data_IF_331033293550
#
_entry.id   IF_331033293550
#
_cell.length_a   1.000
_cell.length_b   1.000
_cell.length_c   1.000
_cell.angle_alpha   90.00
_cell.angle_beta   90.00
_cell.angle_gamma   90.00
#
_symmetry.space_group_name_H-M   'P 1'
#
loop_
_entity.id
_entity.type
_entity.pdbx_description
1 polymer ?
#
# COMPACT_ATOMS: atom_id res chain seq x y z
N UNK A 1 -33.63 -15.26 5.60
CA UNK A 1 -31.98 -15.75 5.99
C UNK A 1 -31.69 -17.10 6.76
N UNK A 2 -30.86 -17.80 6.53
CA UNK A 2 -30.66 -18.52 7.74
C UNK A 2 -30.00 -17.93 9.46
N UNK A 3 -29.96 -18.61 10.10
CA UNK A 3 -29.05 -18.29 11.28
C UNK A 3 -27.63 -17.84 10.96
N UNK A 4 -27.01 -19.20 10.50
CA UNK A 4 -25.97 -19.06 10.16
C UNK A 4 -25.39 -17.90 9.15
N UNK A 5 -25.97 -16.97 8.38
CA UNK A 5 -25.17 -16.13 7.57
C UNK A 5 -25.45 -15.37 8.25
N UNK A 6 -26.82 -14.70 9.14
CA UNK A 6 -26.72 -13.63 9.75
C UNK A 6 -25.59 -13.33 11.13
N UNK A 7 -24.97 -14.52 12.04
CA UNK A 7 -23.64 -15.09 12.58
C UNK A 7 -22.74 -14.51 11.48
N UNK A 8 -22.14 -15.12 10.55
CA UNK A 8 -21.19 -14.98 9.36
C UNK A 8 -21.01 -13.36 9.34
N UNK A 9 -22.48 -12.30 9.05
CA UNK A 9 -22.45 -10.99 8.43
C UNK A 9 -22.24 -10.33 9.64
N UNK A 10 -22.54 -10.89 10.81
CA UNK A 10 -22.30 -9.74 12.13
C UNK A 10 -20.92 -9.80 12.80
N UNK A 11 -19.91 -11.26 12.52
CA UNK A 11 -18.69 -11.33 12.86
C UNK A 11 -17.81 -10.66 11.37
N UNK A 12 -18.37 -10.35 10.28
CA UNK A 12 -17.90 -9.75 9.26
C UNK A 12 -18.22 -8.19 9.67
N UNK A 13 -18.93 -7.85 9.77
CA UNK A 13 -19.12 -6.18 9.86
C UNK A 13 -18.05 -5.92 11.42
N UNK A 14 -17.56 -6.66 12.08
CA UNK A 14 -16.82 -6.39 13.46
C UNK A 14 -15.67 -6.27 12.85
N UNK A 15 -15.27 -7.49 11.61
CA UNK A 15 -13.71 -6.99 11.54
C UNK A 15 -13.40 -6.19 10.32
N UNK A 16 -14.65 -5.23 9.80
CA UNK A 16 -14.94 -4.38 8.31
C UNK A 16 -14.56 -3.23 9.54
N UNK A 17 -15.04 -2.69 10.28
CA UNK A 17 -14.85 -1.67 11.66
C UNK A 17 -13.51 -1.67 12.09
N UNK A 18 -12.92 -2.88 12.42
CA UNK A 18 -11.37 -2.77 12.78
C UNK A 18 -10.72 -1.94 11.84
N UNK A 19 -10.45 -2.65 10.30
CA UNK A 19 -10.22 -2.41 9.27
C UNK A 19 -10.54 -1.15 9.10
N UNK A 20 -11.50 -0.57 8.97
CA UNK A 20 -11.56 0.89 8.87
C UNK A 20 -11.15 2.02 9.57
N UNK A 21 -11.29 1.53 10.76
CA UNK A 21 -10.57 2.33 11.85
C UNK A 21 -9.25 2.32 12.20
N UNK A 22 -8.27 1.49 11.45
CA UNK A 22 -6.59 2.18 11.10
C UNK A 22 -6.54 3.45 10.46
N UNK A 23 -5.67 3.98 11.85
CA UNK A 23 -5.18 5.74 11.38
C UNK A 23 -3.87 5.16 10.87
N UNK A 24 -3.54 5.72 9.49
CA UNK A 24 -2.11 5.30 9.38
C UNK A 24 -1.33 6.41 9.25
N UNK A 25 -0.23 6.13 9.57
CA UNK A 25 1.16 7.57 10.13
C UNK A 25 1.28 8.54 9.01
N UNK A 26 1.73 9.26 9.01
CA UNK A 26 1.80 10.22 8.13
C UNK A 26 3.34 10.70 7.94
N UNK A 27 3.77 10.83 6.62
CA UNK A 27 5.14 10.98 6.23
C UNK A 27 5.92 12.29 6.77
N UNK A 28 7.07 12.00 7.67
CA UNK A 28 8.29 12.69 7.99
C UNK A 28 8.22 13.90 6.87
N UNK A 29 7.85 15.58 7.01
CA UNK A 29 8.15 16.39 6.16
C UNK A 29 9.36 17.00 5.80
N UNK A 30 10.23 16.70 6.69
CA UNK A 30 11.90 17.26 6.40
C UNK A 30 12.95 15.87 7.01
N UNK A 31 13.60 16.35 5.90
CA UNK A 31 15.14 15.63 6.32
C UNK A 31 15.65 16.19 7.50
N UNK A 32 15.81 15.42 8.78
CA UNK A 32 16.76 16.10 9.98
C UNK A 32 18.08 15.89 9.93
N UNK A 33 18.96 17.02 9.63
CA UNK A 33 20.83 16.98 9.67
C UNK A 33 20.85 16.21 10.93
N UNK A 34 21.95 15.31 10.53
CA UNK A 34 22.88 15.05 11.99
C UNK A 34 23.12 15.58 13.01
N UNK A 35 23.00 16.68 13.32
CA UNK A 35 23.31 17.97 14.16
C UNK A 35 22.07 18.39 14.91
N UNK A 36 20.58 17.96 14.40
CA UNK A 36 19.27 18.31 15.02
C UNK A 36 18.80 16.68 15.25
N UNK A 37 19.66 15.47 14.74
CA UNK A 37 18.68 14.34 15.08
C UNK A 37 18.60 13.95 16.37
N UNK A 38 17.46 13.07 16.82
CA UNK A 38 17.70 12.87 17.97
C UNK A 38 18.84 11.61 18.30
N UNK A 39 18.95 11.34 19.36
CA UNK A 39 19.94 10.14 19.50
C UNK A 39 19.90 9.01 18.73
N UNK A 40 18.97 8.45 18.68
CA UNK A 40 18.42 7.07 18.07
C UNK A 40 18.89 7.45 16.66
N UNK A 41 17.80 8.53 15.80
CA UNK A 41 18.25 9.07 14.81
C UNK A 41 19.42 9.30 14.03
N UNK A 42 20.31 9.81 15.03
CA UNK A 42 21.84 10.43 14.81
C UNK A 42 22.73 9.15 14.61
N UNK A 43 22.38 8.21 15.50
CA UNK A 43 23.28 6.43 15.28
C UNK A 43 22.81 5.60 14.05
N UNK A 44 21.35 6.55 13.95
CA UNK A 44 20.81 5.89 12.66
C UNK A 44 21.75 6.68 11.17
N UNK A 45 21.80 7.69 11.21
CA UNK A 45 22.62 8.26 10.42
C UNK A 45 23.96 8.05 10.25
N UNK A 46 24.45 8.10 11.49
CA UNK A 46 26.42 7.66 11.18
C UNK A 46 26.66 6.27 10.89
N UNK A 47 25.84 5.25 11.23
CA UNK A 47 26.14 3.89 10.77
C UNK A 47 25.78 3.88 9.00
N UNK A 48 24.75 4.70 8.17
CA UNK A 48 24.75 4.80 7.24
C UNK A 48 26.34 5.51 6.47
N UNK A 49 26.04 6.77 7.40
CA UNK A 49 27.94 7.50 6.98
C UNK A 49 28.73 6.08 6.92
N UNK A 50 28.89 5.28 7.32
CA UNK A 50 29.94 4.16 7.78
C UNK A 50 30.00 3.71 6.87
N UNK A 51 29.05 3.03 5.59
CA UNK A 51 28.61 2.44 4.75
C UNK A 51 29.61 3.08 3.67
N UNK A 52 29.72 4.69 3.75
CA UNK A 52 30.46 5.32 2.35
C UNK A 52 32.07 4.96 2.43
N UNK A 53 32.75 4.56 1.87
CA UNK A 53 34.29 4.34 1.92
C UNK A 53 35.09 5.21 0.61
N UNK A 54 35.70 5.96 0.80
CA UNK A 54 36.10 7.03 -0.05
C UNK A 54 37.05 6.09 -0.81
N UNK A 55 37.74 5.40 -0.80
CA UNK A 55 38.96 4.63 -1.24
C UNK A 55 38.02 3.16 -2.13
N UNK A 56 36.61 3.39 -2.01
CA UNK A 56 35.75 2.16 -2.72
C UNK A 56 34.91 2.56 -3.13
N UNK A 57 34.83 2.88 -4.91
CA UNK A 57 33.76 3.45 -5.41
C UNK A 57 32.77 2.88 -5.55
N UNK A 58 32.63 1.30 -5.24
CA UNK A 58 31.66 0.58 -4.80
C UNK A 58 30.39 1.04 -4.04
N UNK A 59 31.27 1.05 -2.95
CA UNK A 59 30.49 1.51 -1.91
C UNK A 59 29.91 2.66 -1.76
N UNK A 60 29.94 4.05 -2.42
CA UNK A 60 29.55 5.10 -3.19
C UNK A 60 28.04 4.36 -3.72
N UNK A 61 27.83 3.50 -5.22
CA UNK A 61 27.17 3.14 -5.81
C UNK A 61 26.37 2.50 -5.22
N UNK A 62 26.88 1.04 -3.82
CA UNK A 62 25.78 0.59 -3.57
C UNK A 62 25.01 1.78 -2.33
N UNK A 63 25.74 2.76 -2.33
CA UNK A 63 25.15 3.78 -1.12
C UNK A 63 23.36 3.98 -1.33
N UNK A 64 22.49 3.31 -0.30
CA UNK A 64 21.37 3.42 0.08
C UNK A 64 20.60 2.61 -1.16
N UNK A 65 21.56 1.42 -1.87
CA UNK A 65 21.06 0.65 -3.16
C UNK A 65 19.91 -0.53 -2.11
N UNK A 66 20.24 -0.73 -0.50
CA UNK A 66 19.29 -1.43 -0.26
C UNK A 66 17.57 -1.19 0.01
N UNK A 67 17.92 -0.08 0.39
CA UNK A 67 16.64 0.67 -0.10
C UNK A 67 15.80 0.79 -1.01
N UNK A 68 16.46 0.84 -2.08
CA UNK A 68 16.05 0.82 -3.43
C UNK A 68 15.46 -0.62 -4.21
N UNK A 69 16.30 -1.54 -3.51
CA UNK A 69 15.73 -2.71 -3.60
C UNK A 69 14.03 -3.35 -2.71
N UNK A 70 13.60 -2.29 -1.78
CA UNK A 70 12.47 -2.17 -1.59
C UNK A 70 11.16 -1.23 -2.52
N UNK A 71 11.44 -0.72 -2.93
CA UNK A 71 11.01 -0.37 -4.05
C UNK A 71 10.06 -1.36 -5.36
N UNK A 72 11.22 -2.05 -5.39
CA UNK A 72 11.25 -3.45 -6.40
C UNK A 72 10.02 -4.15 -5.40
N UNK A 73 9.71 -4.69 -4.51
CA UNK A 73 8.94 -5.16 -4.11
C UNK A 73 7.36 -4.59 -3.91
N UNK A 74 7.60 -3.18 -3.22
CA UNK A 74 6.43 -2.36 -3.55
C UNK A 74 5.78 -2.14 -5.06
N UNK A 75 6.13 -2.07 -5.96
CA UNK A 75 5.96 -2.23 -7.25
C UNK A 75 5.11 -3.54 -7.49
N UNK A 76 5.95 -4.49 -6.97
CA UNK A 76 5.20 -5.70 -7.44
C UNK A 76 4.21 -6.02 -6.88
N UNK A 77 4.36 -5.71 -5.34
CA UNK A 77 2.60 -5.37 -4.81
C UNK A 77 2.11 -4.77 -5.34
N UNK A 78 1.89 -3.58 -5.60
CA UNK A 78 1.13 -3.08 -6.61
C UNK A 78 0.10 -3.71 -7.95
N UNK A 79 1.04 -4.23 -8.60
CA UNK A 79 1.29 -4.66 -9.84
C UNK A 79 0.02 -5.91 -9.91
N UNK A 80 0.17 -6.94 -8.22
CA UNK A 80 -0.61 -8.17 -8.49
C UNK A 80 -1.70 -7.13 -8.07
N UNK A 81 -1.65 -6.40 -7.38
CA UNK A 81 -3.24 -5.40 -6.59
C UNK A 81 -4.05 -5.18 -7.70
N UNK A 82 -3.50 -4.54 -8.66
CA UNK A 82 -4.25 -4.20 -10.31
C UNK A 82 -5.08 -5.22 -11.12
N UNK A 83 -3.96 -6.47 -11.08
CA UNK A 83 -4.37 -7.33 -12.05
C UNK A 83 -5.41 -7.62 -11.01
N UNK A 84 -5.79 -8.23 -9.96
CA UNK A 84 -6.76 -8.94 -9.30
C UNK A 84 -8.14 -8.02 -9.69
N UNK A 85 -7.84 -6.63 -9.76
CA UNK A 85 -8.81 -5.68 -9.41
C UNK A 85 -10.13 -5.96 -10.70
N UNK A 86 -10.48 -7.22 -11.45
CA UNK A 86 -11.32 -7.39 -12.69
C UNK A 86 -12.63 -6.82 -11.99
N UNK A 87 -13.24 -6.25 -12.53
CA UNK A 87 -14.92 -5.61 -12.07
C UNK A 87 -16.05 -6.57 -11.63
N UNK A 88 -16.11 -6.10 -10.43
CA UNK A 88 -17.42 -7.05 -9.81
C UNK A 88 -18.36 -7.56 -10.22
N UNK A 89 -18.88 -8.78 -9.70
CA UNK A 89 -20.30 -9.15 -9.86
C UNK A 89 -21.22 -8.76 -8.81
N UNK A 90 -21.35 -7.87 -7.79
CA UNK A 90 -22.28 -7.64 -6.70
C UNK A 90 -23.11 -6.77 -7.84
N UNK A 91 -22.93 -6.31 -8.58
CA UNK A 91 -24.06 -5.23 -9.52
C UNK A 91 -24.91 -5.77 -10.45
N UNK A 92 -24.73 -7.14 -10.56
CA UNK A 92 -25.57 -8.35 -11.54
C UNK A 92 -26.07 -8.96 -10.10
N UNK A 93 -25.34 -9.61 -8.97
CA UNK A 93 -26.41 -10.01 -8.07
C UNK A 93 -27.66 -9.34 -7.61
N UNK A 94 -27.16 -8.00 -7.16
CA UNK A 94 -28.59 -7.37 -6.76
C UNK A 94 -29.48 -6.69 -7.61
N UNK A 95 -29.21 -6.56 -9.25
CA UNK A 95 -29.89 -6.72 -10.02
C UNK A 95 -30.97 -7.69 -10.36
N UNK A 96 -30.38 -8.70 -9.78
CA UNK A 96 -31.38 -10.08 -9.79
C UNK A 96 -32.15 -10.35 -8.84
N UNK A 97 -31.98 -9.43 -7.31
CA UNK A 97 -33.08 -9.44 -6.29
C UNK A 97 -34.39 -8.68 -6.61
N UNK A 98 -33.60 -7.47 -7.27
CA UNK A 98 -34.68 -6.40 -7.76
C UNK A 98 -35.40 -6.83 -8.73
N UNK A 99 -35.07 -7.71 -9.89
CA UNK A 99 -35.84 -8.68 -11.10
C UNK A 99 -36.73 -9.35 -10.23
N UNK A 100 -36.16 -10.43 -9.13
CA UNK A 100 -37.15 -11.37 -8.97
C UNK A 100 -38.40 -10.62 -8.04
N UNK A 101 -38.12 -9.59 -7.26
CA UNK A 101 -38.98 -8.67 -6.12
C UNK A 101 -39.85 -8.32 -6.92
N UNK A 102 -39.71 -7.81 -8.10
CA UNK A 102 -40.35 -6.98 -9.31
C UNK A 102 -41.21 -8.47 -10.15
N UNK A 103 -40.90 -9.24 -10.14
CA UNK A 103 -41.73 -10.57 -10.63
C UNK A 103 -42.59 -10.58 -10.11
N UNK A 104 -42.46 -10.62 -8.59
CA UNK A 104 -43.65 -10.89 -7.28
C UNK A 104 -44.90 -9.55 -7.57
N UNK A 105 -44.80 -8.72 -8.32
CA UNK A 105 -45.53 -7.62 -8.57
C UNK A 105 -46.45 -7.80 -10.05
N UNK A 106 -46.13 -8.51 -11.07
CA UNK A 106 -46.14 -8.60 -12.32
C UNK A 106 -47.49 -9.78 -12.35
N UNK A 107 -47.01 -10.94 -11.75
CA UNK A 107 -47.73 -11.91 -11.84
C UNK A 107 -49.12 -12.58 -10.91
N UNK A 108 -48.99 -11.49 -9.85
CA UNK A 108 -50.27 -11.49 -9.29
C UNK A 108 -51.47 -10.37 -9.18
N UNK A 109 -51.63 -9.63 -9.74
CA UNK A 109 -52.85 -8.59 -10.22
C UNK A 109 -53.23 -8.48 -11.64
N UNK A 110 -54.01 -9.82 -11.63
CA UNK A 110 -55.66 -9.67 -11.89
C UNK A 110 -56.39 -10.59 -11.21
N UNK A 111 -56.74 -9.73 -10.38
CA UNK A 111 -57.60 -10.05 -9.07
C UNK A 111 -58.79 -9.97 -9.83
N UNK A 112 -59.16 -9.56 -10.33
CA UNK A 112 -60.87 -9.47 -11.05
C UNK A 112 -61.48 -10.62 -11.89
N UNK A 113 -60.86 -12.29 -11.66
CA UNK A 113 -61.52 -13.45 -11.39
C UNK A 113 -62.81 -13.49 -10.76
N UNK A 114 -63.91 -13.72 -10.91
CA UNK A 114 -65.24 -14.31 -9.89
C UNK A 114 -64.95 -16.11 -9.94
N UNK A 115 -64.63 -16.43 -8.57
CA UNK A 115 -64.50 -17.59 -8.25
C UNK A 115 -65.82 -18.34 -9.30
N UNK A 116 -65.30 -19.38 -9.98
CA UNK A 116 -66.22 -20.72 -10.67
C UNK A 116 -66.61 -21.50 -9.65
N UNK A 117 -68.19 -21.38 -9.64
CA UNK A 117 -68.95 -22.15 -8.61
C UNK A 117 -68.60 -23.71 -8.31
N UNK A 118 -67.49 -24.31 -9.23
CA UNK A 118 -66.66 -25.43 -9.25
C UNK A 118 -65.58 -25.52 -8.14
N UNK A 119 -65.04 -24.06 -7.76
CA UNK A 119 -63.91 -24.17 -6.92
C UNK A 119 -64.56 -23.82 -5.32
N UNK A 120 -65.42 -23.76 -5.05
CA UNK A 120 -65.60 -23.58 -3.65
C UNK A 120 -66.60 -25.23 -3.62
N UNK A 121 -66.69 -26.00 -4.59
CA UNK A 121 -67.52 -27.27 -4.33
C UNK A 121 -66.18 -28.21 -4.18
N UNK A 122 -65.26 -28.05 -4.33
CA UNK A 122 -63.53 -29.39 -3.68
C UNK A 122 -63.30 -28.91 -2.50
N UNK A 123 -63.52 -28.21 -2.16
CA UNK A 123 -62.71 -27.76 -0.75
C UNK A 123 -60.98 -27.14 -0.99
N UNK A 124 -60.75 -26.43 -2.52
CA UNK A 124 -59.48 -26.79 -2.85
C UNK A 124 -59.31 -25.17 -2.13
N UNK A 125 -58.12 -25.53 -0.95
CA UNK A 125 -57.44 -24.51 -0.43
C UNK A 125 -56.71 -23.97 -1.37
N UNK A 126 -56.39 -22.31 -1.60
CA UNK A 126 -54.87 -21.72 -1.89
C UNK A 126 -54.14 -22.55 -1.79
N UNK A 127 -53.49 -22.14 -2.97
CA UNK A 127 -51.92 -23.08 -3.29
C UNK A 127 -51.01 -22.67 -2.07
N UNK A 128 -51.07 -22.96 -0.96
CA UNK A 128 -50.01 -22.35 0.47
C UNK A 128 -49.10 -23.35 0.10
N UNK A 129 -48.74 -24.78 -0.62
CA UNK A 129 -47.79 -25.16 -0.80
C UNK A 129 -46.91 -24.46 -2.03
N UNK A 130 -47.31 -24.01 -2.47
CA UNK A 130 -46.97 -23.25 -3.73
C UNK A 130 -46.61 -21.78 -3.29
N UNK A 131 -46.90 -21.15 -2.44
CA UNK A 131 -46.60 -19.66 -1.47
C UNK A 131 -45.55 -20.11 -0.83
N UNK A 132 -44.82 -21.75 0.06
CA UNK A 132 -44.34 -22.00 0.43
C UNK A 132 -43.62 -22.19 -0.34
N UNK A 133 -43.23 -23.12 -1.43
CA UNK A 133 -42.28 -23.39 -2.01
C UNK A 133 -41.41 -21.82 -2.89
N UNK A 134 -42.77 -21.11 -3.62
CA UNK A 134 -41.94 -19.61 -3.28
C UNK A 134 -41.66 -18.67 -2.55
N UNK A 135 -41.65 -18.72 -1.35
CA UNK A 135 -40.92 -18.23 -0.30
C UNK A 135 -39.71 -18.90 -0.14
N UNK A 136 -39.95 -20.00 -0.08
CA UNK A 136 -38.42 -21.26 0.03
C UNK A 136 -37.45 -20.42 -1.21
N UNK A 137 -37.87 -21.01 -2.60
CA UNK A 137 -37.23 -20.32 -3.54
C UNK A 137 -36.37 -18.76 -3.31
N UNK A 138 -37.34 -18.21 -2.97
CA UNK A 138 -36.87 -16.73 -2.60
C UNK A 138 -35.37 -16.22 -1.41
N UNK A 139 -35.95 -17.05 -0.48
CA UNK A 139 -34.93 -17.16 0.97
C UNK A 139 -33.71 -17.54 0.27
N UNK A 140 -33.73 -18.52 -0.46
CA UNK A 140 -32.85 -19.68 -1.36
C UNK A 140 -31.74 -18.49 -2.00
N UNK A 141 -32.73 -17.47 -2.60
CA UNK A 141 -31.92 -16.41 -3.60
C UNK A 141 -31.36 -15.63 -2.85
N UNK A 142 -31.84 -14.73 -2.09
CA UNK A 142 -31.22 -14.18 -0.59
C UNK A 142 -30.40 -14.63 0.09
N UNK A 143 -30.13 -15.70 0.25
CA UNK A 143 -29.35 -16.85 1.37
C UNK A 143 -27.63 -16.43 0.05
N UNK A 144 -28.02 -16.92 -1.35
CA UNK A 144 -27.05 -17.16 -2.12
C UNK A 144 -26.47 -15.76 -2.12
N UNK A 145 -27.39 -14.62 -2.44
CA UNK A 145 -26.92 -13.31 -2.77
C UNK A 145 -25.95 -12.72 -1.62
N UNK A 146 -26.33 -13.48 -0.89
CA UNK A 146 -25.57 -12.68 0.78
C UNK A 146 -24.58 -13.41 0.26
N UNK A 147 -24.47 -14.81 0.51
CA UNK A 147 -23.16 -15.58 0.37
C UNK A 147 -22.19 -14.52 -0.67
N UNK A 148 -22.68 -14.27 -1.84
CA UNK A 148 -21.99 -13.62 -3.11
C UNK A 148 -21.59 -12.13 -2.11
N UNK A 149 -22.03 -11.35 -1.85
CA UNK A 149 -22.06 -10.21 -1.01
C UNK A 149 -20.89 -10.41 -0.43
N UNK A 150 -20.76 -11.42 1.04
CA UNK A 150 -20.38 -11.73 1.97
C UNK A 150 -18.58 -11.97 1.41
N UNK A 151 -18.61 -12.98 0.16
CA UNK A 151 -17.13 -13.16 -0.68
C UNK A 151 -16.78 -11.90 -1.07
N UNK A 152 -17.37 -11.24 -1.39
CA UNK A 152 -16.75 -10.31 -2.65
C UNK A 152 -16.68 -8.86 -1.05
N UNK A 153 -17.33 -8.61 0.08
CA UNK A 153 -16.82 -7.83 1.07
C UNK A 153 -15.39 -8.68 1.55
N UNK A 154 -15.92 -9.95 1.83
CA UNK A 154 -14.26 -10.28 2.16
C UNK A 154 -13.23 -10.11 1.53
N UNK A 155 -13.02 -9.83 -0.33
CA UNK A 155 -12.31 -9.72 -0.89
C UNK A 155 -11.55 -8.16 -0.68
N UNK A 156 -12.18 -7.35 -0.34
CA UNK A 156 -12.61 -6.03 -0.24
C UNK A 156 -11.45 -5.49 1.33
N UNK A 157 -11.99 -6.37 1.91
CA UNK A 157 -11.30 -6.53 3.43
C UNK A 157 -9.62 -6.96 3.00
N UNK A 158 -9.62 -7.93 2.44
CA UNK A 158 -8.39 -8.31 1.63
C UNK A 158 -7.60 -7.38 1.58
N UNK A 159 -8.16 -6.82 0.17
CA UNK A 159 -7.16 -5.60 -0.63
C UNK A 159 -7.16 -4.31 0.26
N UNK A 160 -7.77 -4.03 1.17
CA UNK A 160 -7.75 -2.51 2.09
C UNK A 160 -6.47 -3.06 3.35
N UNK A 161 -6.24 -4.13 3.68
CA UNK A 161 -5.42 -4.56 4.53
C UNK A 161 -4.16 -4.48 3.12
N UNK A 162 -4.03 -5.38 2.11
CA UNK A 162 -2.91 -5.24 1.65
C UNK A 162 -2.45 -4.01 0.87
N UNK A 163 -3.52 -3.07 1.03
CA UNK A 163 -2.99 -1.94 0.96
C UNK A 163 -2.07 -1.11 2.29
N UNK A 164 -2.88 -1.38 3.51
CA UNK A 164 -2.25 -0.92 4.75
C UNK A 164 -0.82 -0.99 4.85
N UNK A 165 -0.43 -2.29 4.19
CA UNK A 165 1.09 -2.83 4.30
C UNK A 165 1.52 -2.01 2.91
N UNK A 166 0.82 -1.92 2.23
CA UNK A 166 1.86 -0.95 1.27
C UNK A 166 1.89 0.18 1.47
N UNK A 167 1.23 0.69 1.63
CA UNK A 167 1.34 2.06 2.72
C UNK A 167 2.23 2.64 3.27
N UNK A 168 2.09 1.42 4.25
CA UNK A 168 3.75 1.49 5.48
C UNK A 168 5.23 0.99 4.97
N UNK A 169 4.98 -0.09 4.16
CA UNK A 169 6.33 -0.33 3.24
C UNK A 169 6.58 0.96 2.72
N UNK A 170 5.68 1.66 1.86
CA UNK A 170 6.39 2.52 0.98
C UNK A 170 6.78 3.99 2.07
N UNK A 171 5.94 3.99 3.58
CA UNK A 171 6.25 4.99 4.20
C UNK A 171 7.73 4.52 4.74
N UNK A 172 8.15 3.72 5.14
CA UNK A 172 9.00 2.81 5.85
C UNK A 172 10.43 3.36 4.88
N UNK A 173 9.95 2.73 3.62
CA UNK A 173 11.36 3.30 2.54
C UNK A 173 11.33 5.23 2.30
N UNK A 174 10.67 5.40 2.17
CA UNK A 174 10.83 7.29 2.23
C UNK A 174 11.12 7.11 3.26
N UNK A 175 11.14 7.14 4.64
CA UNK A 175 12.17 7.46 6.08
C UNK A 175 12.91 6.97 6.07
N UNK A 176 13.21 5.94 5.43
CA UNK A 176 14.85 5.33 5.45
C UNK A 176 15.83 6.13 4.13
N UNK A 177 15.11 6.60 3.13
CA UNK A 177 15.68 7.57 2.08
C UNK A 177 16.12 8.49 2.97
N UNK A 178 15.58 9.28 3.80
CA UNK A 178 15.67 10.33 4.51
C UNK A 178 17.44 10.11 5.01
N UNK A 179 17.11 9.22 5.68
CA UNK A 179 17.96 9.01 6.87
C UNK A 179 19.77 9.04 5.64
N UNK A 180 19.28 7.92 4.78
CA UNK A 180 20.55 7.76 4.16
C UNK A 180 21.32 9.39 3.45
N UNK A 181 20.06 9.93 3.03
CA UNK A 181 20.27 11.35 2.46
C UNK A 181 20.81 11.93 3.51
N UNK A 182 20.58 12.28 4.83
CA UNK A 182 21.45 12.96 5.65
C UNK A 182 22.28 12.46 6.29
N UNK A 183 22.84 11.48 6.34
CA UNK A 183 23.59 10.97 5.97
C UNK A 183 25.16 11.17 5.12
N UNK A 184 24.60 11.21 3.83
CA UNK A 184 25.18 11.62 2.73
C UNK A 184 25.94 12.96 2.59
N UNK A 185 24.89 13.79 3.17
CA UNK A 185 25.19 15.42 3.32
C UNK A 185 25.97 15.42 4.43
N UNK A 186 25.79 14.69 5.51
CA UNK A 186 27.28 14.82 6.47
C UNK A 186 27.88 14.38 6.36
N UNK A 187 28.24 13.07 5.62
CA UNK A 187 29.58 12.55 5.01
C UNK A 187 30.17 13.81 3.64
N UNK A 188 29.28 14.42 2.81
CA UNK A 188 30.20 15.04 1.94
C UNK A 188 30.83 16.59 2.86
N UNK A 189 29.83 17.29 3.87
CA UNK A 189 30.43 17.85 4.66
C UNK A 189 31.27 17.75 5.38
N UNK A 190 31.69 16.69 6.13
CA UNK A 190 32.90 15.98 6.68
C UNK A 190 34.11 15.83 5.68
N UNK A 191 34.01 15.29 4.44
CA UNK A 191 35.01 14.97 3.39
C UNK A 191 35.14 16.84 2.88
N UNK A 192 34.52 17.37 2.84
CA UNK A 192 35.04 18.90 2.70
C UNK A 192 35.53 19.59 3.26
N UNK A 193 35.00 19.56 4.75
CA UNK A 193 35.53 20.79 5.76
C UNK A 193 36.96 19.60 6.80
N UNK A 194 36.85 18.14 6.53
CA UNK A 194 38.28 17.58 7.50
C UNK A 194 39.33 17.30 6.10
N UNK A 195 39.05 16.08 5.72
CA UNK A 195 39.15 15.03 4.79
C UNK A 195 39.93 16.04 3.50
N UNK A 196 39.26 16.53 3.05
CA UNK A 196 40.41 17.06 1.71
C UNK A 196 41.32 18.24 1.90
N UNK A 197 41.32 19.16 2.81
CA UNK A 197 41.72 19.37 3.51
C UNK A 197 43.21 19.25 4.17
N UNK A 198 42.86 18.02 5.13
CA UNK A 198 43.75 17.27 5.48
C UNK A 198 44.76 16.46 3.96
N UNK A 199 44.38 15.90 3.33
CA UNK A 199 45.02 15.02 2.42
C UNK A 199 45.40 16.71 1.62
N UNK A 200 45.03 17.25 0.85
CA UNK A 200 46.03 18.43 0.63
C UNK A 200 47.17 19.27 1.47
N UNK A 201 47.30 18.77 2.60
CA UNK A 201 48.20 19.44 3.36
C UNK A 201 49.35 18.20 3.39
N UNK A 202 48.81 17.11 3.31
CA UNK A 202 49.64 15.74 3.15
C UNK A 202 50.77 16.05 1.94
N UNK A 203 50.09 16.18 0.96
CA UNK A 203 50.45 16.40 -0.68
C UNK A 203 51.40 17.52 -0.42
N UNK A 204 51.38 18.76 0.43
CA UNK A 204 52.24 19.71 0.27
C UNK A 204 53.23 19.53 1.32
N UNK A 205 53.27 18.81 1.90
CA UNK A 205 54.33 18.28 2.80
C UNK A 205 54.91 17.19 2.57
N UNK A 206 54.73 16.15 1.33
CA UNK A 206 55.17 15.29 0.45
C UNK A 206 56.69 15.39 -0.12
N UNK A 207 57.61 14.23 0.19
CA UNK A 207 58.97 14.53 -0.75
C UNK A 207 58.42 14.39 -1.99
N UNK A 208 59.52 15.11 -3.09
CA UNK A 208 59.19 15.28 -4.37
C UNK A 208 58.79 14.14 -5.48
N UNK A 209 59.61 12.40 -4.52
CA UNK A 209 59.03 11.35 -5.08
C UNK A 209 57.98 10.77 -4.40
N UNK A 210 57.06 11.25 -3.83
CA UNK A 210 55.57 10.72 -3.22
C UNK A 210 54.46 11.87 -3.46
N UNK A 211 54.85 12.84 -3.90
CA UNK A 211 54.19 14.12 -4.07
C UNK A 211 53.10 13.61 -5.64
N UNK A 212 53.38 12.94 -6.49
CA UNK A 212 52.72 12.50 -7.64
C UNK A 212 51.65 11.51 -7.11
N UNK A 213 51.95 10.45 -6.29
CA UNK A 213 51.14 9.34 -5.69
C UNK A 213 49.90 10.05 -4.90
N UNK A 214 50.76 11.21 -4.19
CA UNK A 214 49.92 12.05 -3.21
C UNK A 214 48.62 12.87 -3.81
N UNK A 215 49.07 13.48 -4.72
CA UNK A 215 48.34 14.14 -5.88
C UNK A 215 46.91 13.32 -6.44
N UNK A 216 47.30 12.16 -6.49
CA UNK A 216 46.66 11.32 -7.52
C UNK A 216 45.46 11.03 -6.21
N UNK A 217 45.91 10.12 -5.15
CA UNK A 217 45.27 9.99 -3.98
C UNK A 217 43.60 10.84 -3.76
N UNK A 218 44.32 12.31 -3.71
CA UNK A 218 43.62 13.74 -3.41
C UNK A 218 42.62 13.42 -4.26
N UNK A 219 43.23 13.69 -5.36
CA UNK A 219 41.83 13.77 -7.03
C UNK A 219 40.95 12.78 -6.70
N UNK A 220 41.59 11.63 -6.49
CA UNK A 220 40.58 9.85 -6.28
C UNK A 220 39.34 10.81 -5.15
N UNK A 221 39.93 11.18 -4.04
CA UNK A 221 38.70 11.21 -2.79
C UNK A 221 37.71 12.84 -3.52
N UNK A 222 38.58 13.55 -4.33
CA UNK A 222 37.65 14.36 -4.76
C UNK A 222 36.74 14.10 -6.07
N UNK A 223 36.76 13.54 -6.52
CA UNK A 223 36.12 12.39 -7.38
C UNK A 223 35.10 11.32 -7.00
N UNK A 224 35.55 10.49 -5.89
CA UNK A 224 34.62 9.84 -4.48
C UNK A 224 33.83 10.91 -3.79
N UNK A 225 34.27 12.21 -3.69
CA UNK A 225 33.18 13.28 -3.27
C UNK A 225 32.20 13.42 -4.23
N UNK A 226 32.48 13.54 -5.39
CA UNK A 226 31.69 14.20 -6.88
C UNK A 226 30.68 12.93 -6.64
N UNK A 227 30.89 11.48 -6.92
CA UNK A 227 30.31 10.53 -6.84
C UNK A 227 29.17 10.48 -6.17
N UNK A 228 29.54 10.74 -4.46
CA UNK A 228 28.66 10.71 -3.60
C UNK A 228 27.66 11.90 -3.57
N UNK A 229 27.72 13.01 -4.00
CA UNK A 229 27.03 14.30 -4.53
C UNK A 229 26.02 13.63 -5.26
N UNK A 230 26.31 13.13 -6.58
CA UNK A 230 25.27 12.65 -7.48
C UNK A 230 24.67 11.72 -6.61
N UNK A 231 24.84 10.63 -6.00
CA UNK A 231 23.88 9.18 -5.50
C UNK A 231 23.25 10.15 -4.15
N UNK A 232 23.72 10.97 -3.91
CA UNK A 232 22.52 11.63 -2.52
C UNK A 232 21.66 12.17 -3.28
N UNK A 233 21.96 12.83 -4.87
CA UNK A 233 20.53 13.74 -5.67
C UNK A 233 20.11 12.93 -6.12
N UNK A 234 20.08 11.82 -6.62
CA UNK A 234 19.35 10.63 -7.19
C UNK A 234 18.51 10.19 -5.84
N UNK A 235 19.06 9.99 -4.71
CA UNK A 235 18.23 9.31 -3.52
C UNK A 235 16.76 10.40 -2.85
N UNK A 236 17.77 11.71 -2.96
CA UNK A 236 16.50 12.90 -3.06
C UNK A 236 15.24 12.77 -4.18
N UNK A 237 15.87 12.51 -5.33
CA UNK A 237 14.76 12.36 -6.64
C UNK A 237 13.68 11.20 -5.96
N UNK A 238 14.42 10.10 -5.68
CA UNK A 238 13.67 9.12 -5.11
C UNK A 238 12.78 8.92 -4.26
N UNK A 239 12.61 9.66 -2.97
CA UNK A 239 12.16 10.27 -1.71
C UNK A 239 11.37 11.28 -2.27
N UNK A 240 11.52 12.06 -3.30
CA UNK A 240 10.24 12.68 -3.83
C UNK A 240 9.12 11.80 -4.79
N UNK A 241 9.24 11.54 -5.48
CA UNK A 241 8.72 10.23 -5.95
C UNK A 241 7.36 9.41 -5.17
N UNK A 242 8.60 8.62 -4.11
CA UNK A 242 7.90 8.33 -3.29
C UNK A 242 7.01 8.90 -2.53
N UNK A 243 7.31 10.15 -2.07
CA UNK A 243 6.41 10.90 -1.33
C UNK A 243 4.90 11.53 -2.27
N UNK A 244 4.62 11.38 -3.63
CA UNK A 244 3.69 11.85 -4.37
C UNK A 244 3.31 10.53 -4.76
N UNK A 245 3.46 9.16 -3.81
CA UNK A 245 2.64 7.97 -4.31
C UNK A 245 1.66 7.55 -3.18
N UNK A 246 2.25 8.17 -1.92
CA UNK A 246 1.48 7.77 -0.79
C UNK A 246 0.07 8.18 -0.87
N UNK A 247 -0.32 9.78 -1.34
CA UNK A 247 -1.56 10.29 -1.26
C UNK A 247 -2.85 9.11 -2.06
N UNK A 248 -1.90 8.62 -3.42
CA UNK A 248 -2.80 7.79 -4.33
C UNK A 248 -2.95 6.23 -3.59
N UNK A 249 -1.66 5.64 -2.70
CA UNK A 249 -2.13 4.43 -1.87
C UNK A 249 -3.74 4.40 -1.23
N UNK A 250 -3.69 5.93 -0.18
CA UNK A 250 -4.96 6.66 0.27
C UNK A 250 -6.30 6.77 -0.32
N UNK A 251 -6.00 7.42 -1.57
CA UNK A 251 -7.15 7.54 -2.39
C UNK A 251 -7.58 6.25 -2.60
N UNK A 252 -6.95 5.03 -3.08
CA UNK A 252 -7.68 3.80 -3.20
C UNK A 252 -8.44 2.94 -1.81
N UNK A 253 -7.17 2.90 -1.01
CA UNK A 253 -7.98 2.75 0.41
C UNK A 253 -9.54 3.22 0.79
N UNK A 254 -9.63 4.33 0.19
CA UNK A 254 -11.07 5.50 0.81
C UNK A 254 -11.99 4.62 -0.21
N UNK A 255 -11.85 4.85 -1.78
CA UNK A 255 -12.38 4.39 -2.85
C UNK A 255 -13.12 2.25 -2.09
N UNK A 256 -11.97 1.48 -2.20
CA UNK A 256 -12.79 0.29 -1.13
C UNK A 256 -13.35 0.10 -0.13
N UNK A 257 -12.90 1.20 0.87
CA UNK A 257 -14.31 1.45 2.09
C UNK A 257 -15.29 1.68 1.75
N UNK A 258 -15.39 2.60 0.87
CA UNK A 258 -16.77 2.74 0.62
C UNK A 258 -18.07 2.19 -0.31
#
# INVERSE_FOLDING_TARGET
>A
MSTTVQAEAEAFLTEVEKVTAVILPEPMAEIVPLEAASAEQAEGIRKRMSEVDLANTQSIIAFGSAAQAELQVISQAMLQDVKNKDVGPAGDSLRKIVTTIRGFAVDELDLRREASWWEKLLGRAAPFAEFVAQYEDVQGQIDKITSELLSHEHRLLKDIKSLDILYEKTLDFYNELGLYIAAGEAKLTEVAATVIPAKEAEVAKAPEADQVIRAQELRDIRAARDDLERRVHDLKLTRQVTMQSLPSIRLVQENDKS
#
